data_IF_210776342245
#
_entry.id   IF_210776342245
#
_cell.length_a   1.000
_cell.length_b   1.000
_cell.length_c   1.000
_cell.angle_alpha   90.00
_cell.angle_beta   90.00
_cell.angle_gamma   90.00
#
_symmetry.space_group_name_H-M   'P 1'
#
loop_
_entity.id
_entity.type
_entity.pdbx_description
1 polymer ?
#
# COMPACT_ATOMS: atom_id res chain seq x y z
N UNK A 1 16.00 25.58 -11.58
CA UNK A 1 14.64 24.55 -10.89
C UNK A 1 13.07 23.93 -11.60
N UNK A 2 13.20 22.71 -12.30
CA UNK A 2 12.26 22.41 -13.05
C UNK A 2 11.18 22.21 -12.10
N UNK A 3 9.68 23.21 -12.69
CA UNK A 3 8.75 23.43 -12.39
C UNK A 3 8.23 22.08 -11.94
N UNK A 4 7.49 22.04 -10.83
CA UNK A 4 6.62 20.45 -10.85
C UNK A 4 5.16 20.82 -11.26
N UNK A 5 5.10 19.66 -12.58
CA UNK A 5 3.78 19.92 -12.89
C UNK A 5 2.44 19.16 -11.65
N UNK A 6 1.67 19.88 -11.25
CA UNK A 6 0.65 20.05 -10.47
C UNK A 6 0.05 18.16 -10.93
N UNK A 7 0.59 16.54 -10.38
CA UNK A 7 -0.01 15.77 -10.90
C UNK A 7 -1.98 15.57 -10.05
N UNK A 8 -2.37 15.34 -10.45
CA UNK A 8 -3.86 15.04 -9.95
C UNK A 8 -4.18 13.64 -9.47
N UNK A 9 -3.25 12.58 -9.38
CA UNK A 9 -3.84 11.26 -9.47
C UNK A 9 -3.66 10.72 -7.66
N UNK A 10 -5.00 10.65 -7.50
CA UNK A 10 -5.57 10.63 -6.00
C UNK A 10 -5.97 8.87 -6.53
N UNK A 11 -5.48 8.23 -5.72
CA UNK A 11 -5.98 6.68 -5.90
C UNK A 11 -6.06 6.10 -4.73
N UNK A 12 -7.23 5.45 -4.57
CA UNK A 12 -7.18 4.46 -3.08
C UNK A 12 -7.19 2.93 -3.29
N UNK A 13 -6.47 2.04 -2.50
CA UNK A 13 -6.12 0.76 -2.76
C UNK A 13 -6.97 0.33 -1.47
N UNK A 14 -8.18 -0.33 -1.48
CA UNK A 14 -9.04 -0.90 -0.55
C UNK A 14 -10.05 -2.29 -1.02
N UNK A 15 -9.62 -3.49 -0.17
CA UNK A 15 -10.01 -4.73 -0.82
C UNK A 15 -8.96 -5.28 -1.63
N UNK A 16 -8.08 -5.26 -1.63
CA UNK A 16 -7.25 -5.90 -2.49
C UNK A 16 -6.40 -6.85 -2.00
N UNK A 17 -6.77 -8.21 -2.35
CA UNK A 17 -5.75 -9.35 -1.71
C UNK A 17 -4.55 -9.44 -3.46
N UNK A 18 -3.30 -9.04 -2.58
CA UNK A 18 -2.20 -9.59 -3.43
C UNK A 18 -1.63 -11.20 -3.20
N UNK A 19 -2.04 -11.82 -3.90
CA UNK A 19 -1.14 -13.46 -3.26
C UNK A 19 -0.43 -13.53 -4.67
N UNK A 20 0.48 -14.04 -4.26
CA UNK A 20 1.14 -15.32 -5.08
C UNK A 20 2.39 -14.34 -6.54
N UNK A 21 2.51 -12.84 -5.66
CA UNK A 21 2.83 -11.80 -6.78
C UNK A 21 4.49 -11.45 -6.22
N UNK A 22 4.92 -11.58 -7.98
CA UNK A 22 6.60 -11.06 -7.70
C UNK A 22 6.54 -9.47 -7.19
N UNK A 23 6.34 -8.36 -7.69
CA UNK A 23 6.02 -7.32 -7.80
C UNK A 23 4.87 -6.13 -7.83
N UNK A 24 4.82 -4.64 -7.59
CA UNK A 24 4.33 -3.97 -8.02
C UNK A 24 3.27 -3.53 -7.37
N UNK A 25 2.85 -4.23 -5.94
CA UNK A 25 1.56 -3.78 -5.60
C UNK A 25 1.30 -3.19 -4.43
N UNK A 26 1.34 -1.67 -4.77
CA UNK A 26 1.24 -1.47 -5.84
C UNK A 26 3.01 -0.26 -6.42
N UNK A 27 3.20 -0.03 -7.61
CA UNK A 27 4.44 0.85 -8.04
C UNK A 27 3.83 1.97 -8.25
N UNK A 28 3.84 2.90 -7.62
CA UNK A 28 3.32 4.22 -7.61
C UNK A 28 4.03 5.14 -7.99
N UNK A 29 3.63 6.07 -9.33
CA UNK A 29 4.40 7.28 -9.35
C UNK A 29 3.31 8.58 -9.39
N UNK A 30 4.17 9.67 -8.85
CA UNK A 30 3.70 11.11 -8.93
C UNK A 30 2.61 10.77 -8.28
N UNK A 31 2.06 12.35 -7.45
CA UNK A 31 0.53 12.69 -6.94
C UNK A 31 0.63 11.78 -5.42
N UNK A 32 -0.46 11.26 -4.91
CA UNK A 32 -0.84 10.75 -3.37
C UNK A 32 -1.17 10.07 -3.92
N UNK A 33 -1.12 8.51 -2.87
CA UNK A 33 -1.72 7.75 -2.97
C UNK A 33 -2.60 6.87 -1.37
N UNK A 34 -3.59 6.59 -1.33
CA UNK A 34 -3.70 6.09 -0.13
C UNK A 34 -4.44 4.83 -0.22
N UNK A 35 -3.51 4.15 0.39
CA UNK A 35 -3.60 2.81 0.78
C UNK A 35 -4.14 1.69 2.13
N UNK A 36 -5.32 1.75 2.32
CA UNK A 36 -5.16 1.61 3.20
C UNK A 36 -6.74 0.16 3.09
N UNK A 37 -7.21 -0.13 4.72
CA UNK A 37 -8.41 -0.87 4.83
C UNK A 37 -9.58 0.06 4.86
N UNK A 38 -10.99 -0.17 4.28
CA UNK A 38 -12.52 -0.43 4.47
C UNK A 38 -12.67 -1.37 3.91
N UNK A 39 -13.57 -2.35 5.04
CA UNK A 39 -14.64 -2.92 4.48
C UNK A 39 -14.18 -4.44 3.42
N UNK A 40 -13.19 -4.32 2.99
CA UNK A 40 -12.14 -5.15 2.13
C UNK A 40 -11.35 -4.46 2.43
N UNK A 41 -9.98 -5.66 2.73
CA UNK A 41 -8.68 -5.38 3.11
C UNK A 41 -7.55 -5.58 1.63
N UNK A 42 -6.57 -4.54 2.10
CA UNK A 42 -5.14 -4.99 1.21
C UNK A 42 -4.59 -6.34 1.98
N UNK A 43 -4.06 -7.58 1.71
CA UNK A 43 -3.55 -8.32 2.32
C UNK A 43 -2.53 -9.05 0.83
N UNK A 44 -1.10 -9.03 1.85
CA UNK A 44 0.28 -8.90 0.74
C UNK A 44 0.94 -10.43 1.37
N UNK A 45 0.17 -11.71 0.58
CA UNK A 45 1.06 -13.16 0.73
C UNK A 45 1.96 -13.40 -0.13
N UNK A 46 2.87 -13.84 -0.19
CA UNK A 46 3.74 -14.93 -0.81
C UNK A 46 4.16 -13.77 -1.72
N UNK A 47 4.66 -12.66 -1.37
CA UNK A 47 5.53 -11.59 -2.23
C UNK A 47 6.89 -12.06 -2.53
N UNK A 48 7.30 -12.08 -4.06
CA UNK A 48 8.41 -12.90 -4.53
C UNK A 48 10.03 -11.99 -4.00
N UNK A 49 9.62 -10.85 -4.31
CA UNK A 49 10.59 -9.68 -4.99
C UNK A 49 10.54 -8.56 -4.73
N UNK A 50 9.05 -8.09 -4.17
CA UNK A 50 8.72 -6.53 -3.83
C UNK A 50 7.62 -5.95 -3.67
N UNK A 51 7.30 -5.38 -2.70
CA UNK A 51 5.92 -4.66 -2.29
C UNK A 51 5.30 -3.58 -2.85
N UNK A 52 5.20 -2.42 -2.37
CA UNK A 52 4.50 -0.89 -2.17
C UNK A 52 6.16 -0.35 -2.55
N UNK A 53 5.82 0.16 -3.09
CA UNK A 53 6.91 0.78 -4.07
C UNK A 53 6.32 2.38 -4.55
N UNK A 54 6.92 3.47 -3.51
CA UNK A 54 6.32 4.80 -3.42
C UNK A 54 7.62 5.93 -4.30
N UNK A 55 7.38 6.23 -5.68
CA UNK A 55 8.81 6.39 -6.22
C UNK A 55 8.13 7.61 -6.93
N UNK A 56 9.07 8.33 -8.11
CA UNK A 56 8.78 9.72 -8.37
C UNK A 56 7.92 10.72 -7.91
N UNK A 57 8.74 11.20 -6.74
CA UNK A 57 7.54 11.75 -5.75
C UNK A 57 6.67 11.72 -5.25
N UNK A 58 6.20 10.25 -5.69
CA UNK A 58 4.85 10.04 -4.96
C UNK A 58 5.06 9.94 -3.47
N UNK A 59 3.75 10.54 -2.69
CA UNK A 59 3.21 10.39 -1.12
C UNK A 59 2.14 9.57 -0.98
N UNK A 60 2.58 8.93 -0.47
CA UNK A 60 1.37 7.45 0.29
C UNK A 60 1.36 7.56 1.90
N UNK A 61 0.01 7.34 2.12
CA UNK A 61 -0.58 7.10 3.32
C UNK A 61 -0.63 5.77 3.09
N UNK A 62 -0.22 4.75 4.37
CA UNK A 62 -0.55 3.22 4.22
C UNK A 62 -0.69 2.79 5.67
N UNK A 63 -2.43 2.41 5.65
CA UNK A 63 -3.11 2.34 6.83
C UNK A 63 -3.37 0.88 7.33
N UNK A 64 -3.55 0.23 8.44
CA UNK A 64 -4.63 -0.64 8.65
C UNK A 64 -4.05 -1.49 7.37
N UNK A 65 -3.31 -2.66 7.32
CA UNK A 65 -2.74 -3.06 6.27
C UNK A 65 -1.74 -4.42 6.82
N UNK A 66 -1.78 -5.19 6.37
CA UNK A 66 -0.73 -6.50 6.86
C UNK A 66 -0.18 -7.44 5.58
N UNK A 67 1.06 -7.58 5.76
CA UNK A 67 2.01 -8.65 5.20
C UNK A 67 2.02 -9.77 5.65
N UNK A 68 2.01 -10.88 4.87
CA UNK A 68 2.37 -12.39 5.57
C UNK A 68 3.31 -13.10 4.34
N UNK A 69 4.36 -13.64 4.76
CA UNK A 69 5.84 -13.99 3.88
C UNK A 69 6.27 -12.73 2.91
N UNK A 70 6.12 -11.98 2.87
CA UNK A 70 6.62 -10.71 2.14
C UNK A 70 8.14 -11.14 1.98
N UNK A 71 9.05 -10.70 0.83
CA UNK A 71 10.33 -10.03 0.49
C UNK A 71 10.82 -9.25 1.63
N UNK A 72 11.61 -9.35 1.75
CA UNK A 72 12.57 -8.40 2.99
C UNK A 72 11.72 -6.69 2.27
N UNK A 73 11.37 -6.00 0.84
CA UNK A 73 11.15 -4.80 0.75
C UNK A 73 9.56 -5.10 0.24
N UNK A 74 9.15 -4.94 1.71
CA UNK A 74 7.87 -4.90 2.06
C UNK A 74 6.97 -3.34 1.47
N UNK A 75 7.85 -2.62 1.89
CA UNK A 75 7.55 -1.00 1.37
C UNK A 75 8.74 -0.48 0.96
N UNK A 76 8.86 0.27 0.19
CA UNK A 76 10.23 0.89 -0.45
C UNK A 76 10.19 1.94 -1.22
N UNK A 77 11.36 2.39 -1.92
CA UNK A 77 11.17 3.16 -3.18
C UNK A 77 12.57 3.20 -3.86
N UNK A 78 12.32 3.65 -4.79
CA UNK A 78 13.23 3.52 -5.71
C UNK A 78 13.44 4.49 -6.24
N UNK A 79 14.81 4.94 -6.76
CA UNK A 79 15.34 6.15 -7.43
C UNK A 79 15.29 6.54 -8.19
N UNK A 80 14.56 5.70 -9.21
CA UNK A 80 14.92 5.54 -10.81
C UNK A 80 13.55 7.33 -11.08
N UNK A 81 14.18 7.95 -10.96
CA UNK A 81 13.05 9.34 -11.68
C UNK A 81 12.57 9.86 -10.08
N UNK A 82 13.53 9.93 -9.10
CA UNK A 82 13.54 10.71 -7.71
C UNK A 82 12.58 9.52 -6.55
N UNK A 83 12.97 9.64 -5.71
CA UNK A 83 12.54 9.09 -4.52
C UNK A 83 11.27 9.33 -3.73
N UNK A 84 10.41 8.40 -3.65
CA UNK A 84 8.71 8.71 -3.23
C UNK A 84 8.76 8.97 -1.54
N UNK A 85 7.20 8.72 -0.77
CA UNK A 85 7.83 8.93 0.66
C UNK A 85 5.99 7.73 0.97
N UNK A 86 6.39 7.52 2.15
CA UNK A 86 5.11 6.48 2.67
C UNK A 86 5.10 7.00 3.99
N UNK A 87 3.74 7.55 4.64
CA UNK A 87 3.53 7.78 6.05
C UNK A 87 2.76 6.23 6.34
N UNK A 88 3.51 5.52 7.63
CA UNK A 88 2.86 4.14 7.61
C UNK A 88 2.36 4.59 9.19
N UNK A 89 1.06 3.71 9.38
CA UNK A 89 0.43 3.65 10.62
C UNK A 89 -0.13 2.22 10.63
N UNK A 90 -0.12 1.84 11.72
CA UNK A 90 -0.70 0.27 11.71
C UNK A 90 -0.44 -0.67 11.00
N UNK A 91 0.61 -0.88 10.39
CA UNK A 91 1.22 -1.68 9.37
C UNK A 91 1.50 -3.27 9.85
N UNK A 92 1.03 -4.20 9.58
CA UNK A 92 1.82 -5.65 10.22
C UNK A 92 2.84 -5.60 8.59
N UNK A 93 4.02 -5.57 9.31
CA UNK A 93 5.11 -5.99 8.07
C UNK A 93 5.56 -7.91 7.68
N UNK A 94 4.84 -8.68 8.66
CA UNK A 94 4.71 -10.05 8.66
C UNK A 94 6.46 -10.82 8.50
N UNK A 95 7.56 -9.86 9.02
CA UNK A 95 8.63 -10.10 8.52
C UNK A 95 9.41 -9.67 7.66
N UNK A 96 9.01 -8.68 6.73
CA UNK A 96 9.52 -7.58 5.64
C UNK A 96 9.78 -6.28 6.59
N UNK A 97 10.51 -5.19 5.53
CA UNK A 97 10.50 -3.76 6.08
C UNK A 97 10.27 -2.89 5.43
N UNK A 98 10.16 -1.65 5.76
CA UNK A 98 9.39 -0.52 5.67
C UNK A 98 10.46 0.23 5.23
N UNK A 99 11.17 0.41 4.39
CA UNK A 99 12.65 1.10 3.65
C UNK A 99 12.31 2.18 2.67
N UNK A 100 10.83 3.00 2.41
CA UNK A 100 10.38 3.68 1.94
C UNK A 100 10.86 5.50 2.87
N UNK A 101 11.58 6.09 2.33
CA UNK A 101 11.76 7.75 2.77
C UNK A 101 10.16 8.04 3.47
N UNK A 102 10.48 8.74 4.83
CA UNK A 102 9.32 9.15 5.55
C UNK A 102 8.37 10.04 4.62
N UNK A 103 7.05 9.83 4.20
CA UNK A 103 6.04 10.65 3.40
C UNK A 103 5.43 12.10 4.06
N UNK A 104 4.97 12.85 3.62
CA UNK A 104 4.04 13.52 3.73
C UNK A 104 2.69 13.95 4.05
N UNK A 105 2.13 12.67 3.16
CA UNK A 105 0.49 12.39 3.25
C UNK A 105 0.16 12.46 4.80
N UNK A 106 -0.54 13.13 5.19
CA UNK A 106 -0.99 12.54 6.40
C UNK A 106 -2.82 12.33 6.49
N UNK A 107 -3.15 13.11 6.04
CA UNK A 107 -4.91 12.82 5.73
C UNK A 107 -5.46 12.96 4.19
N UNK A 108 -6.48 12.65 3.89
CA UNK A 108 -7.46 12.26 2.91
C UNK A 108 -8.61 13.06 2.94
N UNK A 109 -9.14 13.61 2.09
CA UNK A 109 -10.63 14.03 1.65
C UNK A 109 -11.77 13.63 1.64
N UNK A 110 -11.82 12.66 2.42
CA UNK A 110 -12.87 11.88 2.76
C UNK A 110 -12.76 10.85 3.66
N UNK A 111 -13.74 11.09 4.11
CA UNK A 111 -14.22 9.91 5.78
C UNK A 111 -13.69 8.23 5.07
N UNK A 112 -13.57 7.64 6.08
CA UNK A 112 -13.11 6.04 6.12
C UNK A 112 -13.13 5.29 7.53
N UNK A 113 -12.77 3.98 7.82
CA UNK A 113 -12.46 3.24 8.94
C UNK A 113 -11.46 1.97 8.70
N UNK A 114 -11.01 2.27 9.51
CA UNK A 114 -9.71 1.68 9.70
C UNK A 114 -10.09 0.56 10.48
N UNK A 115 -9.51 -1.07 10.05
CA UNK A 115 -9.91 -2.33 10.68
C UNK A 115 -8.87 -2.47 12.15
N UNK A 116 -7.83 -2.30 11.88
CA UNK A 116 -6.79 -2.55 12.60
C UNK A 116 -5.50 -3.51 11.52
N UNK A 117 -4.85 -3.62 11.17
CA UNK A 117 -3.70 -4.41 10.85
C UNK A 117 -4.03 -6.05 11.34
N UNK A 118 -4.36 -6.51 12.52
CA UNK A 118 -4.09 -7.92 13.19
C UNK A 118 -5.29 -8.62 12.87
N UNK A 119 -6.36 -7.92 12.58
CA UNK A 119 -7.45 -8.66 11.95
C UNK A 119 -7.90 -8.49 10.03
N UNK A 120 -6.41 -7.94 9.57
CA UNK A 120 -6.89 -7.34 8.30
C UNK A 120 -6.84 -8.99 7.03
N UNK A 121 -6.04 -9.76 7.75
CA UNK A 121 -5.35 -11.82 7.03
C UNK A 121 -6.84 -12.20 7.49
N UNK A 122 -7.71 -12.27 8.26
CA UNK A 122 -8.78 -12.92 8.36
C UNK A 122 -10.19 -12.46 7.85
N UNK A 123 -9.94 -10.68 7.48
CA UNK A 123 -11.16 -10.73 6.93
C UNK A 123 -10.97 -10.87 5.78
N UNK A 124 -10.14 -10.34 4.90
CA UNK A 124 -9.67 -10.27 3.32
C UNK A 124 -10.07 -11.90 3.28
N UNK A 125 -9.01 -12.94 3.49
CA UNK A 125 -9.80 -14.32 3.12
C UNK A 125 -10.97 -14.34 3.08
N UNK A 126 -12.05 -14.01 4.26
CA UNK A 126 -13.83 -14.05 3.99
C UNK A 126 -14.33 -13.88 2.94
N UNK A 127 -13.64 -12.46 2.18
CA UNK A 127 -13.91 -11.43 2.08
C UNK A 127 -13.61 -10.69 0.73
N UNK A 128 -12.86 -11.30 -0.07
CA UNK A 128 -12.51 -10.19 -1.33
C UNK A 128 -12.49 -11.36 -2.00
N UNK A 129 -12.79 -11.15 -3.74
CA UNK A 129 -12.96 -11.62 -4.54
C UNK A 129 -14.59 -12.24 -4.79
N UNK A 130 -15.16 -12.56 -5.68
CA UNK A 130 -16.49 -13.13 -6.57
C UNK A 130 -16.64 -14.30 -5.23
N UNK A 131 -17.79 -13.74 -4.74
CA UNK A 131 -18.65 -15.24 -3.58
C UNK A 131 -19.99 -15.76 -4.60
N UNK A 132 -19.46 -16.42 -5.29
CA UNK A 132 -20.50 -17.70 -6.10
C UNK A 132 -21.37 -17.81 -4.93
N UNK A 133 -22.93 -17.58 -5.05
CA UNK A 133 -24.43 -18.03 -4.49
C UNK A 133 -24.24 -19.64 -5.32
N UNK A 134 -25.01 -20.61 -4.97
CA UNK A 134 -25.36 -21.61 -5.72
C UNK A 134 -26.52 -21.80 -5.25
#
# INVERSE_FOLDING_TARGET
MATRIPVHLHVTYAGVWFDNINSRTPMYRFGQGHIFKVYYGCFLSNLLETGINSRAYAQLLIESTAFENPSKKAIFSNDNGGLGGAVVRDVDLGGGENQAPAGTLTSVPYSYQLLGSAKVKSYVQANAGQRLTF
#
